data_IF_814352310465
#
_entry.id   IF_814352310465
#
_cell.length_a   1.000
_cell.length_b   1.000
_cell.length_c   1.000
_cell.angle_alpha   90.00
_cell.angle_beta   90.00
_cell.angle_gamma   90.00
#
_symmetry.space_group_name_H-M   'P 1'
#
loop_
_entity.id
_entity.type
_entity.pdbx_description
1 polymer ?
#
# COMPACT_ATOMS: atom_id res chain seq x y z
N UNK A 1 57.17 53.80 39.59
CA UNK A 1 56.27 52.92 40.80
C UNK A 1 55.45 52.41 39.76
N UNK A 2 56.46 50.99 39.30
CA UNK A 2 55.79 49.53 39.69
C UNK A 2 54.37 49.35 40.58
N UNK A 3 53.70 48.70 40.10
CA UNK A 3 53.00 47.54 39.85
C UNK A 3 52.71 46.48 39.06
N UNK A 4 53.46 45.20 39.42
CA UNK A 4 53.02 44.21 38.72
C UNK A 4 51.57 42.91 39.05
N UNK A 5 50.41 43.09 38.42
CA UNK A 5 49.50 42.24 38.14
C UNK A 5 49.71 40.91 37.98
N UNK A 6 49.49 39.72 39.01
CA UNK A 6 49.36 38.31 38.67
C UNK A 6 48.96 37.83 37.88
N UNK A 7 49.04 36.83 36.88
CA UNK A 7 48.70 35.63 36.10
C UNK A 7 47.62 34.45 37.58
N UNK A 8 46.43 34.29 36.80
CA UNK A 8 46.06 33.00 37.49
C UNK A 8 45.16 32.44 36.30
N UNK A 9 45.35 30.83 35.57
CA UNK A 9 45.51 30.59 34.39
C UNK A 9 44.96 29.07 35.31
N UNK A 10 43.53 29.09 35.49
CA UNK A 10 42.45 27.89 35.71
C UNK A 10 42.35 26.71 34.93
N UNK A 11 43.12 25.77 34.86
CA UNK A 11 43.58 24.42 34.05
C UNK A 11 42.46 24.05 34.44
N UNK A 12 41.14 23.60 33.69
CA UNK A 12 39.99 22.42 34.00
C UNK A 12 40.38 21.70 33.37
N UNK A 13 40.32 20.72 33.88
CA UNK A 13 40.77 19.25 33.59
C UNK A 13 39.17 18.41 33.09
N UNK A 14 39.44 18.71 31.71
CA UNK A 14 37.84 17.62 31.41
C UNK A 14 38.40 16.43 31.30
N UNK A 15 37.75 15.30 32.31
CA UNK A 15 37.49 13.99 32.17
C UNK A 15 36.88 13.90 30.87
N UNK A 16 37.57 13.06 30.24
CA UNK A 16 36.72 12.88 28.68
C UNK A 16 36.74 11.38 28.92
N UNK A 17 35.90 11.16 29.60
CA UNK A 17 34.91 9.29 29.60
C UNK A 17 34.91 9.04 28.36
N UNK A 18 35.96 7.99 28.12
CA UNK A 18 35.45 6.99 26.93
C UNK A 18 33.98 6.31 26.85
N UNK A 19 33.10 6.95 26.36
CA UNK A 19 31.75 5.74 26.17
C UNK A 19 32.20 4.87 25.01
N UNK A 20 32.00 4.06 25.23
CA UNK A 20 32.79 2.67 24.20
C UNK A 20 30.80 2.87 23.93
N UNK A 21 30.96 3.04 22.34
CA UNK A 21 29.78 2.73 21.52
C UNK A 21 30.40 1.40 21.31
N UNK A 22 29.42 0.38 22.16
CA UNK A 22 29.25 -0.82 22.20
C UNK A 22 28.12 -1.56 21.34
N UNK A 23 28.48 -1.93 20.70
CA UNK A 23 27.42 -2.38 19.60
C UNK A 23 26.29 -3.38 20.46
N UNK A 24 25.11 -2.96 20.16
CA UNK A 24 23.96 -3.36 20.71
C UNK A 24 23.94 -5.43 20.17
N UNK A 25 24.21 -5.29 19.49
CA UNK A 25 24.57 -6.65 19.01
C UNK A 25 26.41 -7.21 18.75
N UNK A 26 26.12 -8.51 19.22
CA UNK A 26 27.64 -9.05 19.08
C UNK A 26 27.98 -9.06 17.80
N UNK A 27 29.74 -9.66 17.83
CA UNK A 27 30.33 -9.71 16.33
C UNK A 27 30.11 -10.89 15.63
N UNK A 28 29.57 -12.18 16.46
CA UNK A 28 29.33 -13.08 15.86
C UNK A 28 27.36 -13.39 16.21
N UNK A 29 26.59 -12.48 16.67
CA UNK A 29 25.37 -12.84 17.20
C UNK A 29 24.51 -12.97 16.10
N UNK A 30 23.67 -14.01 16.08
CA UNK A 30 22.82 -14.25 14.92
C UNK A 30 21.14 -13.44 15.21
N UNK A 31 21.53 -13.09 13.51
CA UNK A 31 19.88 -12.09 13.79
C UNK A 31 18.86 -13.29 13.54
N UNK A 32 19.32 -14.56 12.85
CA UNK A 32 18.18 -15.14 12.04
C UNK A 32 17.55 -16.08 12.78
N UNK A 33 16.97 -16.83 13.09
CA UNK A 33 16.28 -17.71 14.06
C UNK A 33 16.94 -18.54 15.17
N UNK A 34 17.11 -17.72 16.10
CA UNK A 34 18.25 -18.27 16.95
C UNK A 34 17.42 -19.11 18.21
N UNK A 35 16.40 -20.29 17.70
CA UNK A 35 15.60 -20.88 18.10
C UNK A 35 15.17 -20.49 19.91
N UNK A 36 15.01 -19.27 20.02
CA UNK A 36 14.61 -19.00 21.29
C UNK A 36 12.77 -18.58 20.90
N UNK A 37 12.18 -18.73 21.85
CA UNK A 37 10.55 -18.53 21.75
C UNK A 37 10.41 -17.05 21.40
N UNK A 38 10.94 -16.09 21.66
CA UNK A 38 10.55 -14.78 21.51
C UNK A 38 10.72 -14.36 19.91
N UNK A 39 12.10 -14.73 19.38
CA UNK A 39 12.13 -13.79 18.33
C UNK A 39 11.29 -15.18 16.91
N UNK A 40 10.33 -13.62 16.21
CA UNK A 40 9.64 -13.71 14.98
C UNK A 40 10.76 -14.43 14.34
N UNK A 41 10.60 -15.21 13.33
CA UNK A 41 11.16 -15.52 12.50
C UNK A 41 10.48 -14.88 10.86
N UNK A 42 10.99 -13.76 10.18
CA UNK A 42 11.01 -13.53 9.17
C UNK A 42 10.79 -14.10 8.34
N UNK A 43 9.56 -13.80 7.38
CA UNK A 43 9.15 -14.29 6.17
C UNK A 43 9.56 -14.24 4.96
N UNK A 44 9.65 -14.81 4.11
CA UNK A 44 10.44 -15.12 2.67
C UNK A 44 10.38 -13.87 2.22
N UNK A 45 9.47 -12.96 2.01
CA UNK A 45 9.20 -11.84 1.42
C UNK A 45 9.98 -10.87 2.47
N UNK A 46 10.26 -10.77 3.52
CA UNK A 46 11.09 -10.16 4.44
C UNK A 46 12.64 -9.99 3.87
N UNK A 47 12.78 -11.21 4.26
CA UNK A 47 14.49 -11.75 4.11
C UNK A 47 14.68 -11.44 2.45
N UNK A 48 13.83 -11.39 1.55
CA UNK A 48 14.19 -11.01 0.02
C UNK A 48 14.03 -9.38 0.06
N UNK A 49 13.17 -8.69 0.60
CA UNK A 49 13.18 -7.59 0.86
C UNK A 49 14.23 -6.62 0.99
N UNK A 50 14.77 -7.14 2.48
CA UNK A 50 15.92 -6.74 3.06
C UNK A 50 17.11 -7.21 2.22
N UNK A 51 17.60 -8.06 1.61
CA UNK A 51 18.59 -8.59 0.33
C UNK A 51 18.37 -7.36 -0.19
N UNK A 52 17.45 -7.35 -1.36
CA UNK A 52 17.04 -5.90 -2.27
C UNK A 52 17.14 -4.70 -1.77
N UNK A 53 16.85 -4.24 -0.33
CA UNK A 53 17.28 -2.87 0.16
C UNK A 53 18.58 -2.66 0.18
N UNK A 54 19.44 -3.71 0.61
CA UNK A 54 21.16 -3.62 1.06
C UNK A 54 21.51 -3.44 -0.35
N UNK A 55 21.45 -4.56 -1.03
CA UNK A 55 21.89 -4.64 -2.91
C UNK A 55 21.42 -3.12 -3.28
N UNK A 56 20.57 -1.97 -3.19
CA UNK A 56 20.46 -0.97 -3.53
C UNK A 56 21.60 0.22 -3.36
N UNK A 57 22.54 0.29 -2.78
CA UNK A 57 23.55 0.83 -2.90
C UNK A 57 23.45 1.76 -1.57
N UNK A 58 22.84 1.65 -0.37
CA UNK A 58 22.58 2.89 0.61
C UNK A 58 24.13 2.81 1.41
N UNK A 59 24.13 4.03 1.74
CA UNK A 59 25.34 4.28 2.19
C UNK A 59 25.25 3.82 4.37
N UNK A 60 26.49 3.70 4.59
CA UNK A 60 26.19 3.25 5.95
C UNK A 60 25.12 4.48 6.83
N UNK A 61 25.62 5.66 6.80
CA UNK A 61 24.53 6.50 7.19
C UNK A 61 22.92 6.26 6.85
N UNK A 62 23.07 5.88 6.12
CA UNK A 62 21.78 5.85 5.38
C UNK A 62 21.09 4.44 6.02
N UNK A 63 21.94 3.98 6.59
CA UNK A 63 21.47 2.24 7.05
C UNK A 63 21.20 2.97 8.53
N UNK A 64 22.46 3.70 9.67
CA UNK A 64 22.06 4.34 10.81
C UNK A 64 20.80 5.57 10.42
N UNK A 65 20.30 6.50 9.92
CA UNK A 65 19.09 6.48 9.73
C UNK A 65 17.99 5.46 9.94
N UNK A 66 18.06 4.39 9.45
CA UNK A 66 17.22 3.28 9.24
C UNK A 66 17.38 2.89 10.90
N UNK A 67 17.75 3.36 11.25
CA UNK A 67 18.09 2.20 13.26
C UNK A 67 19.30 1.33 13.22
N UNK A 68 20.08 0.69 11.91
CA UNK A 68 20.85 -0.18 11.99
C UNK A 68 22.98 0.68 12.65
N UNK A 69 22.23 0.26 13.92
CA UNK A 69 23.84 0.66 14.83
C UNK A 69 25.01 0.76 13.84
N UNK A 70 25.64 1.82 13.97
CA UNK A 70 26.87 2.35 13.74
C UNK A 70 28.23 0.92 12.89
N UNK A 71 28.31 -0.03 13.77
CA UNK A 71 29.15 -1.03 13.15
C UNK A 71 28.55 -1.61 12.34
N UNK A 72 27.66 -1.88 12.47
CA UNK A 72 26.35 -2.89 11.55
C UNK A 72 26.56 -2.84 10.33
N UNK A 73 26.25 -0.93 10.05
CA UNK A 73 25.86 -0.32 8.79
C UNK A 73 26.98 -0.54 8.23
N UNK A 74 28.45 -0.06 8.87
CA UNK A 74 29.79 0.25 8.17
C UNK A 74 30.17 -1.74 7.80
N UNK A 75 29.58 -2.45 8.40
CA UNK A 75 30.54 -4.16 8.21
C UNK A 75 29.41 -4.32 6.72
N UNK A 76 28.43 -3.95 6.26
CA UNK A 76 27.18 -4.66 5.82
C UNK A 76 27.55 -3.67 4.58
N UNK A 77 28.11 -2.28 4.42
CA UNK A 77 28.72 -1.64 3.07
C UNK A 77 29.93 -2.30 2.99
N UNK A 78 30.84 -2.11 3.82
CA UNK A 78 32.39 -3.02 3.53
C UNK A 78 32.20 -4.50 2.82
N UNK A 79 31.13 -5.45 3.52
CA UNK A 79 30.86 -6.34 2.66
C UNK A 79 30.10 -6.05 1.09
N UNK A 80 29.34 -5.50 0.87
CA UNK A 80 28.65 -5.13 -0.10
C UNK A 80 29.71 -4.57 -1.56
N UNK A 81 30.21 -3.45 -0.71
CA UNK A 81 31.48 -2.12 -1.93
C UNK A 81 32.66 -2.92 -1.98
N UNK A 82 33.15 -4.39 -1.53
CA UNK A 82 34.35 -5.00 -2.05
C UNK A 82 35.66 -4.06 -1.77
N UNK A 83 36.33 -4.48 -2.36
CA UNK A 83 37.61 -3.73 -1.23
C UNK A 83 38.41 -2.23 -1.65
N UNK A 84 37.81 -1.59 -2.89
CA UNK A 84 37.59 -0.25 -3.15
C UNK A 84 36.58 0.58 -2.43
N UNK A 85 35.56 0.12 -1.80
CA UNK A 85 34.47 0.68 -0.77
C UNK A 85 33.52 1.62 -1.38
N UNK A 86 33.49 1.45 -3.34
CA UNK A 86 32.77 2.02 -4.02
C UNK A 86 31.42 1.32 -4.49
N UNK A 87 30.03 1.41 -4.28
CA UNK A 87 29.51 0.73 -4.46
C UNK A 87 29.30 0.91 -6.31
N UNK A 88 28.99 -0.23 -6.92
CA UNK A 88 28.71 0.04 -8.60
C UNK A 88 30.17 -0.68 -9.32
N UNK A 89 31.29 -1.01 -7.88
CA UNK A 89 32.57 -1.35 -8.73
C UNK A 89 32.45 -2.89 -9.32
N UNK A 90 33.40 -3.23 -9.96
CA UNK A 90 33.51 -4.54 -10.27
C UNK A 90 33.75 -5.80 -9.23
N UNK A 91 34.09 -5.34 -8.00
CA UNK A 91 34.59 -5.73 -6.77
C UNK A 91 33.23 -6.15 -5.89
N UNK A 92 32.14 -5.43 -6.34
CA UNK A 92 31.02 -5.43 -5.50
C UNK A 92 30.46 -6.45 -5.01
N UNK A 93 30.54 -6.96 -3.58
CA UNK A 93 30.14 -8.22 -3.32
C UNK A 93 28.74 -8.40 -2.72
N UNK A 94 27.56 -7.99 -4.11
CA UNK A 94 25.93 -8.46 -3.33
C UNK A 94 26.12 -9.72 -2.12
N UNK A 95 24.88 -9.23 -1.58
CA UNK A 95 24.38 -10.51 -0.96
C UNK A 95 23.29 -11.14 -1.67
N UNK A 96 23.91 -12.60 -1.77
CA UNK A 96 22.74 -13.69 -2.27
C UNK A 96 21.77 -14.46 -1.59
N UNK A 97 22.21 -14.32 0.09
CA UNK A 97 20.96 -14.65 0.64
C UNK A 97 20.97 -14.36 2.13
N UNK A 98 20.22 -14.17 3.14
CA UNK A 98 19.76 -13.66 3.99
C UNK A 98 20.84 -14.02 5.21
N UNK A 99 21.04 -15.55 5.25
CA UNK A 99 22.15 -16.21 5.81
C UNK A 99 23.36 -15.34 5.45
N UNK A 100 23.77 -15.17 4.18
CA UNK A 100 25.17 -14.13 4.29
C UNK A 100 25.18 -12.71 4.93
N UNK A 101 24.05 -12.05 5.10
CA UNK A 101 23.41 -10.67 5.62
C UNK A 101 23.99 -10.79 6.87
N UNK A 102 23.43 -11.89 7.16
CA UNK A 102 23.25 -12.83 8.98
C UNK A 102 24.74 -13.11 9.54
N UNK A 103 25.80 -13.27 8.86
CA UNK A 103 26.90 -13.72 8.90
C UNK A 103 27.67 -12.94 8.87
N UNK A 104 27.43 -11.51 8.23
CA UNK A 104 28.49 -10.36 8.76
C UNK A 104 28.57 -10.12 9.69
N UNK A 105 29.66 -8.92 10.34
CA UNK A 105 30.40 -8.49 11.94
C UNK A 105 29.30 -7.40 12.45
N UNK A 106 28.58 -8.08 13.46
CA UNK A 106 27.92 -7.02 14.14
C UNK A 106 26.49 -6.96 13.88
N UNK A 107 25.98 -7.83 12.77
CA UNK A 107 24.75 -7.81 12.52
C UNK A 107 23.76 -9.22 12.97
N UNK A 108 23.44 -8.79 14.42
CA UNK A 108 22.62 -9.26 15.06
C UNK A 108 21.35 -9.42 14.90
N UNK A 109 20.21 -9.72 16.16
CA UNK A 109 18.93 -9.77 16.01
C UNK A 109 18.22 -7.73 16.16
N UNK A 110 19.65 -6.96 16.44
CA UNK A 110 18.80 -5.25 16.44
C UNK A 110 19.31 -4.94 15.42
N UNK A 111 20.17 -4.93 14.56
CA UNK A 111 20.40 -4.95 13.43
C UNK A 111 19.20 -5.35 12.41
N UNK A 112 19.28 -6.81 12.57
CA UNK A 112 17.96 -7.57 11.56
C UNK A 112 16.59 -7.11 11.54
N UNK A 113 15.98 -6.33 12.85
CA UNK A 113 14.77 -5.73 13.08
C UNK A 113 14.68 -4.22 12.75
N UNK A 114 16.01 -3.37 13.10
CA UNK A 114 16.25 -2.01 12.12
C UNK A 114 15.42 -2.35 10.61
N UNK A 115 16.79 -3.40 9.76
CA UNK A 115 16.48 -3.43 8.63
C UNK A 115 15.42 -3.98 7.95
N UNK A 116 14.66 -4.94 8.96
CA UNK A 116 12.54 -5.52 9.04
C UNK A 116 11.98 -4.34 8.79
N UNK A 117 12.13 -2.91 9.84
CA UNK A 117 11.13 -2.19 10.17
C UNK A 117 11.38 -1.33 8.50
N UNK A 118 12.76 -0.99 8.03
CA UNK A 118 13.19 -0.06 7.04
C UNK A 118 12.77 -0.69 5.72
N UNK A 119 12.48 -2.15 5.61
CA UNK A 119 11.66 -3.03 4.01
C UNK A 119 10.32 -2.69 4.39
N UNK A 120 9.56 -2.66 5.94
CA UNK A 120 8.24 -3.45 6.12
C UNK A 120 6.96 -3.23 4.90
N UNK A 121 7.22 -1.69 4.45
CA UNK A 121 6.54 -1.73 3.32
C UNK A 121 6.92 -2.09 1.75
N UNK A 122 7.48 -2.78 1.69
CA UNK A 122 8.09 -3.66 0.77
C UNK A 122 7.33 -5.06 0.67
N UNK A 123 6.82 -5.56 2.04
CA UNK A 123 6.81 -6.99 2.22
C UNK A 123 4.87 -6.67 2.92
N UNK A 124 4.37 -5.56 2.81
CA UNK A 124 3.07 -5.55 3.27
C UNK A 124 2.29 -5.71 1.88
N UNK A 125 1.57 -6.95 2.59
CA UNK A 125 1.36 -7.76 1.59
C UNK A 125 -0.04 -7.00 0.46
N UNK A 126 -0.28 -7.29 -0.57
CA UNK A 126 -1.30 -6.61 -1.57
C UNK A 126 -1.91 -5.99 -0.37
N UNK A 127 -2.97 -5.78 -0.01
CA UNK A 127 -4.39 -5.90 0.80
C UNK A 127 -5.24 -5.78 0.10
N UNK A 128 -5.29 -5.66 -1.20
CA UNK A 128 -6.23 -5.38 -2.66
C UNK A 128 -5.82 -6.21 -3.72
N UNK A 129 -5.07 -7.54 -3.94
CA UNK A 129 -4.72 -8.68 -4.68
C UNK A 129 -5.85 -9.17 -5.04
N UNK A 130 -7.15 -9.01 -4.14
CA UNK A 130 -8.57 -9.98 -3.87
C UNK A 130 -9.11 -8.78 -5.35
N UNK A 131 -8.96 -8.19 -5.48
CA UNK A 131 -9.42 -6.52 -5.94
C UNK A 131 -8.47 -6.30 -7.64
N UNK A 132 -7.89 -7.24 -8.02
CA UNK A 132 -7.25 -7.41 -9.05
C UNK A 132 -7.52 -8.39 -9.74
N UNK A 133 -8.33 -9.46 -9.14
CA UNK A 133 -8.78 -10.47 -9.54
C UNK A 133 -10.54 -10.16 -10.33
N UNK A 134 -10.65 -9.49 -11.19
CA UNK A 134 -11.67 -9.13 -12.11
C UNK A 134 -13.00 -10.39 -12.29
N UNK A 135 -12.70 -11.44 -11.62
CA UNK A 135 -13.49 -12.56 -11.90
C UNK A 135 -14.07 -12.49 -10.04
N UNK A 136 -13.98 -12.10 -9.17
CA UNK A 136 -14.13 -12.47 -7.81
C UNK A 136 -15.16 -11.11 -7.72
N UNK A 137 -16.10 -11.57 -7.22
CA UNK A 137 -17.66 -10.67 -6.99
C UNK A 137 -17.17 -9.90 -5.38
N UNK A 138 -17.01 -11.20 -4.37
CA UNK A 138 -16.86 -10.80 -3.09
C UNK A 138 -15.33 -10.96 -2.51
N UNK A 139 -14.98 -9.96 -2.12
CA UNK A 139 -13.29 -9.93 -1.68
C UNK A 139 -13.33 -9.59 -0.17
N UNK A 140 -12.14 -10.35 0.60
CA UNK A 140 -12.12 -9.58 2.11
C UNK A 140 -10.88 -9.25 2.60
N UNK A 141 -10.58 -9.06 3.19
CA UNK A 141 -9.56 -7.74 3.94
C UNK A 141 -8.74 -8.75 5.42
N UNK A 142 -7.78 -8.68 5.01
CA UNK A 142 -7.30 -9.16 6.56
C UNK A 142 -7.16 -8.69 7.75
N UNK A 143 -7.42 -9.02 8.88
CA UNK A 143 -7.74 -8.44 9.95
C UNK A 143 -6.55 -7.60 10.56
N UNK A 144 -7.16 -5.99 10.71
CA UNK A 144 -6.20 -4.88 10.79
C UNK A 144 -5.38 -4.12 9.52
N UNK A 145 -6.08 -5.03 8.12
CA UNK A 145 -5.74 -4.04 7.20
C UNK A 145 -6.03 -2.33 7.31
N UNK A 146 -5.17 -1.79 6.90
CA UNK A 146 -5.11 -0.67 7.05
C UNK A 146 -6.03 0.28 6.08
N UNK A 147 -6.55 1.57 6.59
CA UNK A 147 -8.01 2.34 5.47
C UNK A 147 -6.91 2.62 4.97
N UNK A 148 -7.40 3.46 3.69
CA UNK A 148 -6.52 4.28 2.46
C UNK A 148 -6.78 5.59 3.32
N UNK A 149 -6.37 6.78 3.66
CA UNK A 149 -6.48 8.49 3.57
C UNK A 149 -6.67 9.36 2.45
N UNK A 150 -5.92 8.94 1.14
CA UNK A 150 -6.31 9.26 0.26
C UNK A 150 -7.37 8.50 -0.87
N UNK A 151 -7.54 8.98 -1.91
CA UNK A 151 -8.36 8.33 -3.07
C UNK A 151 -7.66 8.84 -4.36
N UNK A 152 -7.08 7.98 -5.14
CA UNK A 152 -6.85 8.14 -6.45
C UNK A 152 -7.62 7.57 -7.33
N UNK A 153 -8.67 8.91 -8.22
CA UNK A 153 -9.06 8.63 -9.37
C UNK A 153 -8.76 7.89 -10.50
N UNK A 154 -8.82 6.52 -10.95
CA UNK A 154 -8.61 5.78 -11.78
C UNK A 154 -8.67 6.11 -13.11
N UNK A 155 -7.86 5.96 -14.21
CA UNK A 155 -8.43 5.99 -15.65
C UNK A 155 -7.61 5.39 -16.29
N UNK A 156 -8.33 4.97 -17.15
CA UNK A 156 -7.40 3.94 -18.29
C UNK A 156 -8.05 4.03 -19.65
N UNK A 157 -7.67 3.84 -20.71
CA UNK A 157 -8.05 3.43 -21.95
C UNK A 157 -9.22 4.34 -22.41
N UNK A 158 -9.37 5.99 -21.74
CA UNK A 158 -10.56 6.61 -22.31
C UNK A 158 -11.69 6.51 -21.88
N UNK A 159 -11.63 5.63 -20.61
CA UNK A 159 -12.55 5.28 -19.37
C UNK A 159 -11.78 5.97 -17.94
N UNK A 160 -13.38 6.23 -17.45
CA UNK A 160 -12.76 7.16 -16.16
C UNK A 160 -13.65 6.52 -14.74
N UNK A 161 -13.17 6.35 -13.91
CA UNK A 161 -14.40 6.27 -12.54
C UNK A 161 -13.29 7.76 -11.68
N UNK A 162 -14.88 8.27 -11.89
CA UNK A 162 -14.84 9.95 -10.99
C UNK A 162 -15.25 9.79 -9.73
N UNK A 163 -14.93 10.85 -8.88
CA UNK A 163 -15.99 11.30 -7.56
C UNK A 163 -15.79 10.06 -6.38
N UNK A 164 -16.65 10.48 -5.06
CA UNK A 164 -16.54 9.77 -4.34
C UNK A 164 -17.91 9.66 -3.70
N UNK A 165 -18.65 8.64 -3.86
CA UNK A 165 -19.81 8.78 -2.84
C UNK A 165 -20.13 7.57 -1.59
N UNK A 166 -20.55 7.83 -0.19
CA UNK A 166 -20.76 6.93 0.26
C UNK A 166 -21.90 6.96 1.06
N UNK A 167 -22.76 6.22 1.36
CA UNK A 167 -23.88 6.33 1.27
C UNK A 167 -24.44 5.12 2.47
N UNK A 168 -23.51 5.45 3.91
CA UNK A 168 -23.67 4.64 4.74
C UNK A 168 -25.62 4.35 5.85
N UNK A 169 -25.85 3.20 5.44
CA UNK A 169 -27.13 2.52 5.61
C UNK A 169 -26.94 2.37 6.66
N UNK A 170 -27.29 3.51 7.65
CA UNK A 170 -27.69 3.04 9.26
C UNK A 170 -28.76 4.67 9.90
N UNK A 171 -29.15 4.95 10.83
CA UNK A 171 -29.38 5.93 11.18
C UNK A 171 -28.58 7.32 11.67
N UNK A 172 -28.74 8.51 11.28
CA UNK A 172 -27.22 9.09 11.12
C UNK A 172 -25.82 9.16 10.26
N UNK A 173 -25.81 7.81 10.07
CA UNK A 173 -24.79 8.17 9.00
C UNK A 173 -25.01 8.79 7.73
N UNK A 174 -23.37 9.28 7.38
CA UNK A 174 -23.38 10.45 6.74
C UNK A 174 -24.10 9.44 4.46
N UNK A 175 -25.17 10.61 4.60
CA UNK A 175 -25.85 9.92 3.40
C UNK A 175 -26.58 10.93 1.92
N UNK A 176 -26.29 11.39 0.83
CA UNK A 176 -24.80 10.68 0.27
C UNK A 176 -23.69 11.59 1.02
N UNK A 177 -22.63 11.48 0.99
CA UNK A 177 -21.36 12.25 1.72
C UNK A 177 -20.61 11.87 -0.09
N UNK A 178 -19.68 13.07 -0.50
CA UNK A 178 -19.06 12.97 -1.67
C UNK A 178 -17.71 13.43 -1.30
N UNK A 179 -17.36 13.02 0.05
CA UNK A 179 -15.96 13.32 0.76
C UNK A 179 -15.34 11.62 0.75
N UNK A 180 -14.01 11.67 0.34
CA UNK A 180 -13.28 10.28 0.53
C UNK A 180 -13.03 10.02 2.11
N UNK A 181 -13.14 10.75 2.66
CA UNK A 181 -12.49 10.58 4.29
C UNK A 181 -13.74 10.82 5.11
N UNK A 182 -14.85 10.87 4.56
CA UNK A 182 -16.32 11.03 5.56
C UNK A 182 -16.72 9.05 5.39
N UNK A 183 -15.77 8.66 4.28
CA UNK A 183 -16.32 7.04 4.50
C UNK A 183 -15.63 6.51 6.19
N UNK A 184 -16.49 5.37 6.15
CA UNK A 184 -15.94 4.72 7.26
C UNK A 184 -15.00 3.78 7.28
N UNK A 185 -13.58 3.33 7.81
CA UNK A 185 -12.13 2.48 7.70
C UNK A 185 -12.74 1.00 6.31
N UNK A 186 -13.64 0.41 6.63
CA UNK A 186 -14.12 -0.33 5.62
C UNK A 186 -14.88 0.23 4.08
N UNK A 187 -15.28 1.07 4.53
CA UNK A 187 -16.06 2.22 3.25
C UNK A 187 -14.93 2.36 2.51
N UNK A 188 -14.23 2.93 3.14
CA UNK A 188 -12.69 3.79 2.23
C UNK A 188 -11.79 2.61 1.49
N UNK A 189 -11.63 1.22 1.86
CA UNK A 189 -10.79 -0.21 1.79
C UNK A 189 -11.76 -0.42 0.33
N UNK A 190 -13.26 -0.44 0.41
CA UNK A 190 -13.66 -1.25 -0.45
C UNK A 190 -14.01 -0.08 -1.42
N UNK A 191 -13.92 1.39 -1.05
CA UNK A 191 -14.50 2.16 -2.08
C UNK A 191 -12.49 1.97 -3.53
N UNK A 192 -11.62 2.16 -2.55
CA UNK A 192 -10.15 1.82 -2.84
C UNK A 192 -10.32 0.84 -3.93
N UNK A 193 -11.04 -0.67 -3.33
CA UNK A 193 -10.82 -1.77 -4.04
C UNK A 193 -11.87 -1.99 -5.35
N UNK A 194 -12.98 -1.02 -5.44
CA UNK A 194 -13.41 -0.83 -6.41
C UNK A 194 -12.77 -0.38 -7.61
N UNK A 195 -12.04 0.99 -7.32
CA UNK A 195 -10.93 1.63 -8.00
C UNK A 195 -9.78 0.79 -8.71
N UNK A 196 -9.71 0.33 -7.78
CA UNK A 196 -8.21 -0.92 -8.26
C UNK A 196 -8.49 -1.68 -9.19
N UNK A 197 -10.08 -2.14 -9.06
CA UNK A 197 -10.79 -3.19 -9.72
C UNK A 197 -11.44 -2.54 -11.26
N UNK A 198 -11.39 -1.39 -11.09
CA UNK A 198 -11.97 -0.67 -12.15
C UNK A 198 -10.68 -0.48 -13.24
N UNK A 199 -9.36 -0.16 -12.90
CA UNK A 199 -8.37 0.00 -13.77
C UNK A 199 -8.32 -1.12 -13.87
N UNK A 200 -7.65 -2.07 -13.43
CA UNK A 200 -7.76 -3.46 -13.98
C UNK A 200 -7.91 -4.03 -15.14
N UNK A 201 -9.79 -3.85 -14.76
CA UNK A 201 -10.73 -3.84 -16.23
C UNK A 201 -10.14 -2.71 -17.14
N UNK A 202 -10.14 -2.04 -16.98
CA UNK A 202 -9.87 -0.76 -17.92
C UNK A 202 -8.59 -1.15 -18.81
N UNK A 203 -7.74 -1.91 -18.19
CA UNK A 203 -6.55 -1.96 -18.81
C UNK A 203 -6.60 -2.94 -19.94
N UNK A 204 -7.46 -3.80 -19.94
CA UNK A 204 -8.28 -4.32 -21.52
C UNK A 204 -9.87 -4.00 -21.46
N UNK A 205 -10.13 -3.37 -21.98
CA UNK A 205 -11.53 -2.53 -21.80
C UNK A 205 -12.77 -3.44 -22.17
N UNK A 206 -13.79 -4.13 -21.95
CA UNK A 206 -14.57 -5.18 -22.72
C UNK A 206 -14.78 -4.25 -23.86
N UNK A 207 -15.14 -5.48 -25.05
CA UNK A 207 -15.26 -4.83 -26.41
C UNK A 207 -17.15 -4.20 -26.26
N UNK A 208 -17.42 -4.45 -25.97
CA UNK A 208 -19.27 -4.10 -25.38
C UNK A 208 -19.08 -2.70 -24.58
N UNK A 209 -17.95 -2.71 -24.12
CA UNK A 209 -18.10 -1.34 -23.39
C UNK A 209 -17.36 -0.21 -24.49
N UNK A 210 -16.29 -1.05 -25.39
CA UNK A 210 -15.99 -0.36 -26.45
C UNK A 210 -17.33 0.37 -27.02
N UNK A 211 -17.51 -0.77 -27.81
CA UNK A 211 -19.01 -0.39 -28.39
C UNK A 211 -20.46 0.30 -27.93
N UNK A 212 -20.58 0.34 -26.93
CA UNK A 212 -20.97 1.45 -25.95
C UNK A 212 -20.52 2.83 -26.31
N UNK A 213 -19.29 2.84 -25.81
CA UNK A 213 -19.07 4.54 -25.98
C UNK A 213 -19.03 4.73 -26.98
N UNK A 214 -19.13 3.93 -28.31
CA UNK A 214 -18.84 4.38 -29.67
C UNK A 214 -20.40 4.48 -30.32
N UNK A 215 -21.69 3.84 -29.49
CA UNK A 215 -22.54 3.86 -30.29
C UNK A 215 -23.67 4.57 -29.51
N UNK A 216 -23.37 5.40 -28.42
CA UNK A 216 -24.65 6.17 -27.78
C UNK A 216 -23.95 7.32 -27.34
N UNK A 217 -24.68 7.99 -26.68
CA UNK A 217 -24.29 9.12 -25.77
C UNK A 217 -24.02 9.21 -24.62
N UNK A 218 -23.45 8.04 -24.55
CA UNK A 218 -22.24 8.05 -23.22
C UNK A 218 -20.95 8.31 -23.67
N UNK A 219 -20.13 8.90 -23.19
CA UNK A 219 -18.91 9.58 -22.86
C UNK A 219 -17.63 9.05 -21.99
N UNK A 220 -18.21 6.86 -21.64
CA UNK A 220 -17.32 6.58 -20.84
C UNK A 220 -17.08 6.68 -19.87
N UNK A 221 -17.60 7.49 -19.10
CA UNK A 221 -17.38 8.33 -17.19
C UNK A 221 -18.30 7.17 -16.26
N UNK A 222 -17.88 7.09 -15.64
CA UNK A 222 -18.00 6.18 -14.28
C UNK A 222 -18.24 7.51 -13.15
N UNK A 223 -18.90 6.78 -12.00
CA UNK A 223 -19.13 7.49 -10.68
C UNK A 223 -18.78 6.62 -9.68
N UNK A 224 -17.74 7.12 -8.89
CA UNK A 224 -17.72 5.57 -7.62
C UNK A 224 -18.83 5.75 -6.77
N UNK A 225 -19.13 4.79 -6.08
CA UNK A 225 -20.36 4.53 -4.98
C UNK A 225 -20.34 3.79 -4.67
N UNK A 226 -20.15 3.78 -2.99
CA UNK A 226 -20.12 2.11 -2.05
C UNK A 226 -21.42 2.36 -1.17
N UNK A 227 -22.32 1.73 -0.88
CA UNK A 227 -23.18 1.31 -0.18
C UNK A 227 -22.59 0.92 1.36
N UNK A 228 -22.19 1.84 2.00
CA UNK A 228 -21.49 1.18 3.12
C UNK A 228 -22.68 0.33 3.93
N UNK A 229 -22.64 -0.69 4.78
CA UNK A 229 -23.40 -1.21 5.58
C UNK A 229 -22.43 -1.59 6.83
N UNK A 230 -21.36 -1.40 6.78
CA UNK A 230 -19.96 -1.70 8.12
C UNK A 230 -20.54 -0.84 9.33
N UNK A 231 -21.69 -0.21 9.39
CA UNK A 231 -22.20 0.53 10.54
C UNK A 231 -22.84 -0.69 11.76
N UNK A 232 -22.53 -0.62 13.12
CA UNK A 232 -23.13 -1.62 14.14
C UNK A 232 -24.90 -1.82 13.97
N UNK A 233 -25.20 -0.45 13.45
CA UNK A 233 -26.95 0.05 13.24
C UNK A 233 -27.24 -0.39 12.05
N UNK A 234 -26.40 -0.71 11.04
CA UNK A 234 -27.15 -0.54 9.71
C UNK A 234 -28.34 -1.77 9.47
N UNK A 235 -29.23 -0.98 8.66
CA UNK A 235 -30.48 -1.74 8.26
C UNK A 235 -30.46 -2.57 6.89
N UNK A 236 -30.16 -3.89 7.31
CA UNK A 236 -29.76 -4.49 6.44
C UNK A 236 -27.86 -4.99 6.56
N UNK A 237 -27.69 -6.02 5.62
CA UNK A 237 -26.28 -5.61 4.71
C UNK A 237 -26.02 -6.12 3.21
N UNK A 238 -24.36 -5.93 2.54
CA UNK A 238 -24.42 -5.71 1.42
C UNK A 238 -25.03 -6.99 0.85
N UNK A 239 -25.34 -7.17 -0.65
CA UNK A 239 -26.31 -8.14 -1.14
C UNK A 239 -25.72 -8.39 -2.64
N UNK A 240 -24.99 -7.11 -3.14
CA UNK A 240 -24.67 -7.31 -4.20
C UNK A 240 -23.94 -5.73 -4.73
N UNK A 241 -22.81 -5.84 -5.63
CA UNK A 241 -22.74 -4.99 -6.63
C UNK A 241 -23.38 -4.44 -7.42
N UNK A 242 -24.15 -3.62 -8.22
CA UNK A 242 -24.55 -3.15 -8.91
C UNK A 242 -23.88 -1.69 -10.47
N UNK A 243 -24.24 -2.57 -11.53
CA UNK A 243 -24.11 -0.76 -12.31
C UNK A 243 -25.25 -0.49 -12.95
N UNK A 244 -25.16 0.95 -13.12
CA UNK A 244 -27.12 1.62 -13.15
C UNK A 244 -26.30 2.85 -13.73
N UNK A 245 -27.18 2.69 -15.27
CA UNK A 245 -26.87 4.55 -15.82
C UNK A 245 -27.93 5.13 -15.38
N UNK A 246 -27.43 6.31 -14.38
CA UNK A 246 -28.19 7.43 -13.48
C UNK A 246 -29.17 8.35 -14.30
N UNK A 247 -28.02 8.66 -15.64
CA UNK A 247 -28.30 9.69 -16.66
C UNK A 247 -27.31 9.03 -17.73
N UNK A 248 -28.30 9.97 -18.69
CA UNK A 248 -27.11 9.78 -20.26
C UNK A 248 -25.50 9.25 -20.35
N UNK A 249 -24.74 10.68 -19.34
CA UNK A 249 -23.54 10.83 -19.72
C UNK A 249 -23.04 10.14 -18.26
N UNK A 250 -23.21 9.32 -17.52
CA UNK A 250 -22.67 8.60 -16.09
C UNK A 250 -23.11 7.31 -15.68
N UNK A 251 -22.61 6.95 -15.78
CA UNK A 251 -23.25 4.85 -15.11
C UNK A 251 -22.29 4.99 -13.66
N UNK A 252 -22.98 4.67 -12.63
CA UNK A 252 -22.77 4.56 -11.21
C UNK A 252 -22.10 3.28 -10.93
N UNK A 253 -20.58 3.12 -10.96
CA UNK A 253 -20.35 1.87 -10.52
C UNK A 253 -20.27 1.40 -8.70
N UNK A 254 -21.36 1.00 -8.40
CA UNK A 254 -21.60 0.73 -6.99
C UNK A 254 -21.02 -0.90 -6.80
N UNK A 255 -20.27 -0.45 -5.65
CA UNK A 255 -19.70 -1.54 -4.44
C UNK A 255 -21.09 -1.59 -3.61
N UNK A 256 -20.75 -2.69 -2.67
CA UNK A 256 -21.34 -2.61 -0.88
C UNK A 256 -20.58 -3.20 -0.24
N UNK A 257 -19.99 -2.28 0.77
CA UNK A 257 -19.59 -2.41 2.01
C UNK A 257 -20.16 -3.48 2.89
N UNK A 258 -19.96 -4.88 3.31
CA UNK A 258 -20.86 -5.75 4.10
C UNK A 258 -20.28 -4.89 5.56
N UNK A 259 -21.49 -5.56 6.57
CA UNK A 259 -21.00 -5.62 8.25
C UNK A 259 -19.71 -6.15 8.22
N UNK A 260 -19.26 -7.20 7.91
CA UNK A 260 -18.12 -7.77 8.46
C UNK A 260 -16.75 -6.93 7.76
N UNK A 261 -16.85 -5.69 7.12
CA UNK A 261 -16.21 -5.37 6.37
C UNK A 261 -15.29 -5.43 4.94
N UNK A 262 -15.90 -6.91 4.88
CA UNK A 262 -15.84 -7.15 3.20
C UNK A 262 -16.82 -6.96 1.77
N UNK A 263 -15.93 -6.74 0.69
CA UNK A 263 -16.53 -5.63 -0.04
C UNK A 263 -17.34 -6.63 -1.54
N UNK A 264 -18.64 -6.57 -2.16
CA UNK A 264 -19.34 -6.90 -3.09
C UNK A 264 -18.39 -5.38 -4.09
N UNK A 265 -17.50 -6.25 -4.99
CA UNK A 265 -17.28 -5.38 -6.02
C UNK A 265 -17.92 -5.88 -7.89
N UNK A 266 -17.95 -4.60 -8.24
CA UNK A 266 -18.38 -5.21 -10.17
C UNK A 266 -17.15 -6.31 -10.60
N UNK A 267 -17.92 -6.75 -10.98
CA UNK A 267 -16.86 -8.14 -12.14
C UNK A 267 -17.04 -7.41 -13.17
N UNK A 268 -15.66 -7.77 -14.47
CA UNK A 268 -15.71 -7.91 -15.70
C UNK A 268 -17.12 -8.13 -16.29
N UNK A 269 -17.73 -9.40 -16.38
CA UNK A 269 -18.62 -9.78 -16.43
C UNK A 269 -20.10 -9.17 -16.29
N UNK A 270 -20.13 -8.51 -15.07
CA UNK A 270 -20.96 -7.15 -14.74
C UNK A 270 -20.86 -6.44 -15.91
N UNK A 271 -19.49 -5.80 -15.94
CA UNK A 271 -19.80 -4.92 -16.61
C UNK A 271 -19.66 -5.10 -18.59
N UNK A 272 -19.16 -6.34 -18.57
CA UNK A 272 -20.16 -6.73 -20.12
C UNK A 272 -21.77 -6.70 -20.15
N UNK A 273 -21.81 -7.12 -19.38
CA UNK A 273 -23.58 -7.48 -19.26
C UNK A 273 -24.20 -6.24 -19.15
N UNK A 274 -23.47 -4.97 -18.25
CA UNK A 274 -24.72 -3.90 -17.87
C UNK A 274 -24.00 -3.39 -19.56
N UNK A 275 -22.46 -3.24 -20.23
CA UNK A 275 -23.07 -2.32 -21.74
C UNK A 275 -23.64 -3.40 -23.07
N UNK A 276 -24.11 -4.50 -22.60
CA UNK A 276 -25.30 -4.98 -23.65
C UNK A 276 -26.19 -4.47 -23.10
N UNK A 277 -27.26 -4.36 -21.72
CA UNK A 277 -27.80 -4.23 -21.26
C UNK A 277 -28.54 -2.18 -21.84
N UNK A 278 -27.59 -1.83 -21.82
CA UNK A 278 -27.00 0.01 -21.83
C UNK A 278 -27.17 -0.22 -23.33
N UNK A 279 -26.81 -0.59 -24.43
CA UNK A 279 -26.99 -0.56 -25.60
C UNK A 279 -27.91 -0.94 -25.92
N UNK A 280 -29.08 -2.02 -25.63
CA UNK A 280 -30.04 -2.99 -26.00
C UNK A 280 -31.08 -1.24 -25.57
N UNK A 281 -30.72 -0.47 -24.78
CA UNK A 281 -31.40 0.29 -24.38
C UNK A 281 -31.30 1.79 -25.18
N UNK A 282 -29.98 1.94 -25.36
CA UNK A 282 -29.51 3.32 -26.54
C UNK A 282 -30.32 3.14 -27.83
N UNK A 283 -30.01 1.86 -28.29
CA UNK A 283 -30.53 1.52 -29.43
C UNK A 283 -32.47 1.88 -30.00
N UNK A 284 -33.05 1.70 -28.55
CA UNK A 284 -34.48 2.18 -28.56
C UNK A 284 -34.63 3.39 -28.14
N UNK A 285 -33.41 4.63 -27.98
CA UNK A 285 -33.86 5.65 -26.83
C UNK A 285 -32.56 6.75 -27.57
N UNK A 286 -32.37 6.56 -29.07
CA UNK A 286 -31.51 7.62 -29.76
C UNK A 286 -29.99 7.83 -29.32
N UNK A 287 -29.63 6.56 -28.55
CA UNK A 287 -28.16 7.00 -27.87
C UNK A 287 -28.64 7.01 -26.24
N UNK A 288 -29.84 7.30 -25.84
CA UNK A 288 -29.96 7.46 -24.55
C UNK A 288 -29.65 5.92 -23.29
N UNK A 289 -28.73 6.14 -22.78
CA UNK A 289 -28.94 4.77 -21.71
C UNK A 289 -29.12 4.94 -20.70
N UNK A 290 -29.95 5.99 -20.20
CA UNK A 290 -30.39 6.18 -18.85
C UNK A 290 -31.59 4.93 -18.24
N UNK A 291 -31.45 4.42 -17.21
CA UNK A 291 -32.30 3.48 -16.60
C UNK A 291 -31.59 2.33 -16.92
N UNK A 292 -30.83 1.97 -17.87
CA UNK A 292 -30.26 0.77 -18.08
C UNK A 292 -29.35 0.19 -16.72
N UNK A 293 -29.36 -0.99 -15.99
CA UNK A 293 -28.99 -1.53 -14.54
C UNK A 293 -28.38 -2.98 -14.56
N UNK A 294 -27.33 -3.82 -14.06
CA UNK A 294 -27.15 -4.66 -13.86
C UNK A 294 -26.85 -4.97 -12.51
N UNK A 295 -27.25 -6.46 -11.79
CA UNK A 295 -27.39 -6.70 -10.43
C UNK A 295 -26.15 -7.74 -10.45
#
# INVERSE_FOLDING_TARGET
MRHASLLALSLAALVTGCLSDDSPDGIDDQGFGTGKADGEELTACEKDAIITYLNEGHSAEKLEEAGVHTRAAASLVKHRDGADGLFGTEDDNKFDSAEEVDAVSYVGPRAIAALREATGERCAADVYEQARDVTKAHITFAEGAPAPTSYDYPDGNGFNLSGTEFWQKWSGGKNPTYSFTDGTDAGRRCMQAAAIRFETIMKDPPAELVKLNADTNWGGSFFNWNDDFSGPNAFGDGSGARLWAWRTSLIKWISQTKKDGSCLLPTRDMVVNAAKACLETGTANAGEIQGCQVR
#
